data_IF_540018317514
#
_entry.id   IF_540018317514
#
_cell.length_a   1.000
_cell.length_b   1.000
_cell.length_c   1.000
_cell.angle_alpha   90.00
_cell.angle_beta   90.00
_cell.angle_gamma   90.00
#
_symmetry.space_group_name_H-M   'P 1'
#
loop_
_entity.id
_entity.type
_entity.pdbx_description
1 polymer ?
#
# COMPACT_ATOMS: atom_id res chain seq x y z
N UNK A 1 5.26 2.84 -14.53
CA UNK A 1 6.42 2.37 -14.09
C UNK A 1 6.80 2.51 -12.64
N UNK A 2 7.72 1.06 -11.73
CA UNK A 2 7.49 1.79 -10.67
C UNK A 2 8.84 2.31 -10.41
N UNK A 3 9.19 3.42 -10.93
CA UNK A 3 10.22 4.22 -10.77
C UNK A 3 11.82 3.32 -10.91
N UNK A 4 12.68 4.99 -10.49
CA UNK A 4 14.35 4.52 -9.93
C UNK A 4 13.93 4.56 -8.38
N UNK A 5 14.22 3.30 -8.18
CA UNK A 5 13.56 3.38 -6.50
C UNK A 5 14.53 2.08 -6.12
N UNK A 6 15.44 2.04 -4.97
CA UNK A 6 16.12 0.99 -4.36
C UNK A 6 14.87 -0.30 -3.51
N UNK A 7 14.34 -0.96 -3.93
CA UNK A 7 13.45 -2.11 -3.79
C UNK A 7 14.07 -3.13 -3.11
N UNK A 8 13.28 -3.41 -1.90
CA UNK A 8 13.96 -4.49 -0.81
C UNK A 8 12.68 -5.44 -0.77
N UNK A 9 12.92 -6.68 -0.81
CA UNK A 9 11.95 -7.71 -0.51
C UNK A 9 12.87 -8.12 1.20
N UNK A 10 12.39 -7.59 2.16
CA UNK A 10 12.13 -7.25 3.42
C UNK A 10 11.47 -8.94 4.32
N UNK A 11 10.83 -9.54 3.69
CA UNK A 11 10.32 -10.16 4.31
C UNK A 11 8.91 -11.12 3.25
N UNK A 12 9.39 -12.89 3.64
CA UNK A 12 9.04 -13.37 2.98
C UNK A 12 8.02 -14.22 3.37
N UNK A 13 6.87 -14.69 3.70
CA UNK A 13 5.59 -15.58 3.94
C UNK A 13 6.19 -17.10 3.31
N UNK A 14 6.60 -17.90 4.56
CA UNK A 14 6.57 -19.48 4.33
C UNK A 14 5.10 -19.84 4.18
N UNK A 15 4.74 -20.68 3.39
CA UNK A 15 3.57 -20.96 3.46
C UNK A 15 2.55 -20.92 2.00
N UNK A 16 1.01 -21.73 2.01
CA UNK A 16 0.21 -21.24 0.96
C UNK A 16 -1.14 -20.68 1.47
N UNK A 17 -1.35 -19.92 0.49
CA UNK A 17 -2.60 -19.11 1.05
C UNK A 17 -4.14 -19.35 -0.21
N UNK A 18 -4.58 -19.73 -0.26
CA UNK A 18 -5.82 -19.53 -1.73
C UNK A 18 -6.31 -17.73 -1.91
N UNK A 19 -5.90 -17.46 -3.00
CA UNK A 19 -6.01 -15.81 -3.64
C UNK A 19 -6.08 -15.88 -4.58
N UNK A 20 -6.62 -14.86 -5.02
CA UNK A 20 -7.03 -14.55 -6.44
C UNK A 20 -5.82 -13.59 -6.81
N UNK A 21 -4.87 -14.38 -7.73
CA UNK A 21 -3.52 -13.80 -7.95
C UNK A 21 -3.81 -12.46 -8.76
N UNK A 22 -4.91 -12.37 -9.40
CA UNK A 22 -5.09 -11.10 -10.15
C UNK A 22 -5.53 -9.76 -9.52
N UNK A 23 -6.05 -10.11 -8.81
CA UNK A 23 -6.73 -9.17 -7.49
C UNK A 23 -5.60 -8.68 -6.51
N UNK A 24 -4.98 -9.85 -5.77
CA UNK A 24 -3.92 -9.19 -4.98
C UNK A 24 -2.49 -8.67 -5.85
N UNK A 25 -2.30 -9.16 -6.97
CA UNK A 25 -1.16 -8.30 -8.08
C UNK A 25 -1.77 -7.17 -7.71
N UNK A 26 -3.54 -6.41 -8.52
CA UNK A 26 -3.60 -5.34 -8.35
C UNK A 26 -3.73 -4.03 -7.09
N UNK A 27 -3.58 -5.35 -5.85
CA UNK A 27 -3.69 -4.23 -4.47
C UNK A 27 -2.41 -4.19 -4.14
N UNK A 28 -1.38 -4.96 -4.55
CA UNK A 28 0.11 -4.80 -4.79
C UNK A 28 0.65 -4.01 -5.45
N UNK A 29 0.42 -3.75 -6.62
CA UNK A 29 0.67 -2.41 -7.81
C UNK A 29 0.39 -1.24 -7.37
N UNK A 30 -0.94 -1.21 -6.85
CA UNK A 30 -1.30 0.16 -5.94
C UNK A 30 -1.06 0.75 -4.32
N UNK A 31 -0.66 -0.39 -4.18
CA UNK A 31 0.72 -0.29 -3.04
C UNK A 31 2.17 0.52 -2.92
N UNK A 32 2.15 -0.35 -4.10
CA UNK A 32 3.61 0.05 -4.81
C UNK A 32 3.92 1.47 -5.29
N UNK A 33 2.79 1.47 -6.45
CA UNK A 33 2.55 3.10 -6.93
C UNK A 33 2.12 4.20 -5.67
N UNK A 34 1.63 4.12 -4.87
CA UNK A 34 1.78 4.92 -3.63
C UNK A 34 2.33 5.45 -3.07
N UNK A 35 3.57 4.56 -2.68
CA UNK A 35 4.93 4.66 -1.82
C UNK A 35 6.09 4.75 -3.18
N UNK A 36 6.01 4.84 -4.35
CA UNK A 36 6.70 5.62 -5.33
C UNK A 36 6.38 7.18 -5.56
N UNK A 37 5.01 7.61 -5.47
CA UNK A 37 4.26 8.66 -5.26
C UNK A 37 5.13 9.61 -4.48
N UNK A 38 5.05 9.23 -2.99
CA UNK A 38 5.90 9.31 -1.58
C UNK A 38 7.25 9.69 -1.59
N UNK A 39 8.14 9.08 -2.71
CA UNK A 39 9.31 8.64 -2.91
C UNK A 39 10.07 9.22 -3.41
N UNK A 40 11.74 9.58 -3.66
CA UNK A 40 12.28 10.61 -4.78
C UNK A 40 13.08 9.09 -5.10
N UNK A 41 13.82 9.22 -6.73
CA UNK A 41 14.54 8.50 -6.80
C UNK A 41 15.59 8.17 -6.41
N UNK A 42 16.48 6.45 -6.11
CA UNK A 42 17.23 6.26 -5.00
C UNK A 42 16.49 6.02 -3.91
N UNK A 43 15.46 6.83 -3.77
CA UNK A 43 15.08 6.01 -1.94
C UNK A 43 14.76 4.39 -1.86
N UNK A 44 14.85 4.03 -0.53
CA UNK A 44 14.45 2.56 -0.46
C UNK A 44 12.83 2.54 -0.09
N UNK A 45 12.12 1.38 -1.14
CA UNK A 45 11.20 1.05 -0.84
C UNK A 45 11.28 -0.42 -0.18
N UNK A 46 10.45 -1.02 0.95
CA UNK A 46 10.79 -2.35 1.47
C UNK A 46 9.37 -2.87 1.51
N UNK A 47 9.32 -4.25 0.57
CA UNK A 47 8.07 -4.88 0.49
C UNK A 47 7.91 -5.83 1.37
N UNK A 48 7.21 -6.67 1.75
CA UNK A 48 7.08 -8.02 2.33
C UNK A 48 5.95 -8.32 2.58
N UNK A 49 5.87 -10.04 3.43
CA UNK A 49 4.62 -10.71 3.14
C UNK A 49 5.42 -11.40 4.76
N UNK A 50 4.00 -11.70 5.57
CA UNK A 50 3.91 -12.38 6.83
C UNK A 50 2.61 -13.53 7.37
N UNK A 51 2.99 -14.72 7.94
CA UNK A 51 1.52 -15.16 8.42
C UNK A 51 1.51 -14.55 9.85
N UNK A 52 0.52 -13.81 9.91
CA UNK A 52 0.43 -13.59 11.43
C UNK A 52 -1.16 -14.15 12.41
N UNK A 53 -1.32 -14.30 13.87
CA UNK A 53 -1.68 -14.82 14.31
C UNK A 53 -3.09 -13.10 15.03
N UNK A 54 -4.18 -12.79 14.84
CA UNK A 54 -4.85 -12.12 15.43
C UNK A 54 -5.84 -12.55 16.70
N UNK A 55 -6.46 -11.43 16.88
CA UNK A 55 -7.42 -11.67 18.09
C UNK A 55 -8.74 -12.39 17.56
N UNK A 56 -8.51 -11.97 16.33
CA UNK A 56 -10.03 -12.23 15.05
C UNK A 56 -10.10 -13.41 14.26
N UNK A 57 -8.42 -14.00 14.39
CA UNK A 57 -8.09 -14.60 12.93
C UNK A 57 -6.90 -15.11 13.03
N UNK A 58 -6.67 -16.91 13.10
CA UNK A 58 -5.47 -17.58 13.68
C UNK A 58 -4.90 -17.88 12.37
N UNK A 59 -4.95 -17.29 11.03
CA UNK A 59 -3.89 -17.29 9.90
C UNK A 59 -4.28 -16.14 9.06
N UNK A 60 -3.54 -15.04 9.23
CA UNK A 60 -3.67 -14.10 8.49
C UNK A 60 -2.70 -13.61 7.48
N UNK A 61 -2.62 -13.56 5.98
CA UNK A 61 -1.94 -13.56 5.17
C UNK A 61 -1.34 -12.07 5.14
N UNK A 62 -0.50 -11.83 5.79
CA UNK A 62 -0.30 -9.56 5.38
C UNK A 62 0.33 -9.58 4.51
N UNK A 63 0.19 -8.33 3.70
CA UNK A 63 1.20 -7.60 2.91
C UNK A 63 1.72 -6.58 3.21
N UNK A 64 2.98 -6.13 3.09
CA UNK A 64 3.24 -4.59 3.02
C UNK A 64 4.18 -4.22 2.14
N UNK A 65 3.63 -2.38 2.08
CA UNK A 65 4.78 -1.70 1.24
C UNK A 65 5.10 -0.58 2.06
N UNK A 66 6.85 0.01 2.24
CA UNK A 66 7.24 0.43 3.42
C UNK A 66 8.17 1.54 2.94
N UNK A 67 8.09 2.95 3.37
CA UNK A 67 9.64 3.47 2.37
C UNK A 67 9.81 4.78 3.81
N UNK A 68 10.98 5.12 4.06
CA UNK A 68 11.10 6.27 4.61
C UNK A 68 10.73 7.45 4.19
N UNK A 69 10.09 8.27 4.85
CA UNK A 69 9.06 9.05 4.80
C UNK A 69 8.66 10.25 5.97
N UNK A 70 8.33 11.70 5.74
CA UNK A 70 7.19 11.99 6.78
C UNK A 70 6.02 10.91 6.46
N UNK A 71 5.84 10.03 8.05
CA UNK A 71 4.48 9.38 8.50
C UNK A 71 3.35 10.45 7.80
N UNK A 72 2.29 9.64 8.11
CA UNK A 72 1.03 10.12 7.46
C UNK A 72 0.65 10.31 8.82
N UNK A 73 -0.35 11.65 9.03
CA UNK A 73 -0.82 12.07 10.31
C UNK A 73 -1.72 11.05 10.76
N UNK A 74 -1.65 10.62 12.07
CA UNK A 74 -3.01 9.50 12.78
C UNK A 74 -4.11 10.05 12.20
N UNK A 75 -4.73 11.42 12.37
CA UNK A 75 -5.98 11.71 11.91
C UNK A 75 -5.64 11.56 10.58
N UNK A 76 -5.14 11.81 9.95
CA UNK A 76 -5.07 11.30 8.14
C UNK A 76 -5.32 9.79 7.52
N UNK A 77 -5.07 8.90 8.75
CA UNK A 77 -5.27 7.20 8.22
C UNK A 77 -6.12 6.74 8.27
N UNK A 78 -7.15 7.18 8.40
CA UNK A 78 -8.47 6.83 8.09
C UNK A 78 -9.03 7.05 6.72
N UNK A 79 -8.91 8.29 6.84
CA UNK A 79 -9.12 9.32 5.46
C UNK A 79 -8.34 9.09 3.92
N UNK A 80 -7.42 8.48 4.37
CA UNK A 80 -6.25 8.18 3.07
C UNK A 80 -7.30 6.70 2.53
N UNK A 81 -8.12 6.36 2.90
CA UNK A 81 -8.67 5.07 1.95
C UNK A 81 -9.99 5.27 1.44
N UNK A 82 -10.61 6.81 2.34
CA UNK A 82 -12.08 6.77 1.19
C UNK A 82 -11.38 7.46 0.13
N UNK A 83 -12.34 7.22 -1.03
CA UNK A 83 -12.32 7.79 -3.03
C UNK A 83 -12.47 9.33 -2.51
N UNK A 84 -11.12 9.84 -3.17
CA UNK A 84 -10.53 11.12 -3.11
C UNK A 84 -9.95 12.22 -2.07
N UNK A 85 -10.07 11.18 -1.00
CA UNK A 85 -9.69 11.67 -0.25
C UNK A 85 -8.26 12.39 0.18
N UNK A 86 -7.83 13.90 -1.02
CA UNK A 86 -6.56 13.98 -0.68
C UNK A 86 -6.48 14.91 0.73
N UNK A 87 -6.00 14.21 1.84
CA UNK A 87 -5.95 15.30 2.92
C UNK A 87 -5.26 16.10 2.98
N UNK A 88 -6.09 17.43 3.43
CA UNK A 88 -5.66 18.92 2.97
C UNK A 88 -4.21 19.59 3.74
N UNK A 89 -3.77 18.52 4.83
CA UNK A 89 -2.53 19.41 4.76
C UNK A 89 -1.11 19.45 4.23
N UNK A 90 -1.09 18.99 2.79
CA UNK A 90 0.52 18.74 2.28
C UNK A 90 -0.11 19.90 0.96
N UNK A 91 -0.15 20.97 1.41
CA UNK A 91 -0.11 21.59 0.56
C UNK A 91 1.20 23.29 0.97
N UNK A 92 2.78 22.30 0.82
CA UNK A 92 3.95 23.18 0.89
C UNK A 92 4.94 22.79 0.25
N UNK A 93 5.29 22.96 -1.08
CA UNK A 93 6.19 22.31 -1.89
C UNK A 93 6.06 22.02 -3.53
N UNK A 94 6.15 23.24 -4.19
CA UNK A 94 6.00 23.99 -5.88
C UNK A 94 7.04 22.75 -6.21
N UNK A 95 6.34 22.37 -7.23
CA UNK A 95 6.75 21.36 -8.34
C UNK A 95 5.75 21.17 -9.10
N UNK A 96 5.56 21.50 -10.91
CA UNK A 96 4.73 21.31 -11.61
C UNK A 96 4.24 19.89 -12.37
N UNK A 97 4.91 18.87 -11.56
CA UNK A 97 4.38 17.82 -12.18
C UNK A 97 3.15 16.93 -11.43
N UNK A 98 2.16 17.23 -11.86
CA UNK A 98 0.98 17.20 -11.45
C UNK A 98 0.63 15.94 -12.30
N UNK A 99 0.89 14.66 -11.70
CA UNK A 99 0.13 13.41 -12.20
C UNK A 99 -0.36 12.80 -11.19
N UNK A 100 -1.62 13.54 -10.49
CA UNK A 100 -2.49 13.51 -9.11
C UNK A 100 -3.09 11.89 -9.91
N UNK A 101 -2.44 10.68 -9.75
CA UNK A 101 -3.83 9.80 -9.36
C UNK A 101 -5.03 10.23 -8.80
N UNK A 102 -5.66 9.89 -9.07
CA UNK A 102 -7.23 9.64 -8.15
C UNK A 102 -7.69 9.57 -6.96
N UNK A 103 -6.76 9.17 -6.27
CA UNK A 103 -6.78 9.23 -5.21
C UNK A 103 -7.46 7.39 -4.87
N UNK A 104 -7.26 6.45 -5.80
CA UNK A 104 -8.51 5.22 -6.31
C UNK A 104 -7.30 4.33 -5.47
N UNK A 105 -6.16 4.09 -5.24
CA UNK A 105 -5.02 3.48 -4.94
C UNK A 105 -5.25 2.52 -3.74
N UNK A 106 -5.41 3.60 -2.72
CA UNK A 106 -5.93 2.68 -1.37
C UNK A 106 -7.07 2.07 -0.90
N UNK A 107 -8.13 2.88 -2.08
CA UNK A 107 -9.53 2.43 -1.87
C UNK A 107 -9.76 1.39 -2.69
N UNK A 108 -9.04 0.51 -3.50
CA UNK A 108 -8.47 -0.61 -3.99
C UNK A 108 -8.18 -1.81 -3.38
N UNK A 109 -7.03 -1.84 -3.01
CA UNK A 109 -7.18 -2.35 -1.69
C UNK A 109 -7.59 -2.36 -0.33
N UNK A 110 -8.56 -1.45 0.14
CA UNK A 110 -9.92 -1.38 1.10
C UNK A 110 -10.71 -2.75 0.53
N UNK A 111 -11.15 -2.81 -1.29
CA UNK A 111 -11.93 -3.78 -1.51
C UNK A 111 -11.63 -5.28 -1.77
N UNK A 112 -10.08 -5.28 -1.64
CA UNK A 112 -9.92 -6.40 -2.28
C UNK A 112 -9.31 -7.42 -0.94
N UNK A 113 -8.99 -6.54 0.29
CA UNK A 113 -8.11 -7.43 1.27
C UNK A 113 -9.72 -8.10 1.98
N UNK A 114 -10.92 -7.62 2.35
CA UNK A 114 -12.04 -8.26 2.77
C UNK A 114 -12.57 -9.46 2.05
N UNK A 115 -12.48 -9.20 1.23
CA UNK A 115 -13.20 -9.82 -0.60
C UNK A 115 -12.55 -11.22 -0.19
N UNK A 116 -11.22 -11.12 0.19
CA UNK A 116 -10.91 -12.19 0.42
C UNK A 116 -10.79 -13.04 1.45
N UNK A 117 -11.07 -12.48 3.17
CA UNK A 117 -11.84 -12.95 4.04
C UNK A 117 -13.36 -13.39 4.38
N UNK A 118 -13.89 -13.07 3.28
CA UNK A 118 -14.99 -13.59 3.22
C UNK A 118 -15.32 -14.69 1.91
N UNK A 119 -14.15 -14.91 1.00
CA UNK A 119 -14.02 -16.03 0.04
C UNK A 119 -13.11 -16.84 0.79
N UNK A 120 -13.07 -17.72 2.07
CA UNK A 120 -12.98 -19.00 2.50
C UNK A 120 -13.88 -19.42 3.03
#
# INVERSE_FOLDING_TARGET
>A
MLGDRRWQLVQIAEGTAQLDAQRITQAILQLATNAVEYTAPGDRIGMGSNFEVTEECEHVLRFWIHHAGPGIAAADVTSIFERFERGEGHRSGSNPHERAGAGLGLAIVRTIAPAHNEAA
#
